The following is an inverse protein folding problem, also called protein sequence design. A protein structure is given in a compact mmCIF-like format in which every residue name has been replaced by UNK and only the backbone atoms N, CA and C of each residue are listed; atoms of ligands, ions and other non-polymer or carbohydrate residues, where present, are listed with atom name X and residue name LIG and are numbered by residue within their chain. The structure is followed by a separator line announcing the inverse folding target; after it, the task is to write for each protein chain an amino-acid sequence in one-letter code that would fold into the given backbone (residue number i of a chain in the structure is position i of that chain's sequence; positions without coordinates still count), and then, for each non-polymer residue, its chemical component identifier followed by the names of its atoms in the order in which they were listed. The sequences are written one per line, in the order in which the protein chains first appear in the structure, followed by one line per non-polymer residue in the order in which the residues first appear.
data_IF_394981158450
#
_entry.id   IF_394981158450
#
_cell.length_a   1.000
_cell.length_b   1.000
_cell.length_c   1.000
_cell.angle_alpha   90.00
_cell.angle_beta   90.00
_cell.angle_gamma   90.00
#
_symmetry.space_group_name_H-M   'P 1'
#
loop_
_entity.id
_entity.type
_entity.pdbx_description
1 polymer ?
#
# COMPACT_ATOMS: atom_id res chain seq x y z
N UNK A 1 -14.46 20.22 -2.33
CA UNK A 1 -15.61 18.97 -2.29
C UNK A 1 -14.33 17.87 -1.81
N UNK A 2 -12.78 18.27 -1.92
CA UNK A 2 -11.79 17.39 -1.88
C UNK A 2 -11.62 16.68 -0.01
N UNK A 3 -12.17 17.22 0.81
CA UNK A 3 -12.68 17.13 2.30
C UNK A 3 -13.09 16.02 2.74
N UNK A 4 -14.16 15.65 2.01
CA UNK A 4 -15.45 15.08 2.61
C UNK A 4 -14.39 13.08 2.91
N UNK A 5 -14.37 12.76 1.68
CA UNK A 5 -13.67 11.37 1.47
C UNK A 5 -12.24 10.96 2.58
N UNK A 6 -11.65 12.24 2.12
CA UNK A 6 -10.39 11.94 3.58
C UNK A 6 -10.66 11.50 4.76
N UNK A 7 -11.75 12.84 5.40
CA UNK A 7 -12.65 12.62 6.78
C UNK A 7 -12.99 11.41 6.97
N UNK A 8 -13.42 10.72 5.78
CA UNK A 8 -14.36 9.38 6.19
C UNK A 8 -13.20 8.41 6.55
N UNK A 9 -12.53 8.37 5.38
CA UNK A 9 -10.95 7.25 5.59
C UNK A 9 -10.66 7.11 6.65
N UNK A 10 -9.70 8.60 6.83
CA UNK A 10 -9.24 8.40 8.22
C UNK A 10 -9.86 7.99 9.44
N UNK A 11 -11.32 8.83 9.44
CA UNK A 11 -11.91 8.80 10.49
C UNK A 11 -12.11 7.47 11.05
N UNK A 12 -12.56 6.26 9.49
CA UNK A 12 -12.49 5.11 9.70
C UNK A 12 -11.89 4.09 10.19
N UNK A 13 -10.43 4.46 9.97
CA UNK A 13 -9.18 3.82 9.85
C UNK A 13 -8.98 3.93 11.41
N UNK A 14 -9.13 5.51 11.81
CA UNK A 14 -8.55 5.75 13.08
C UNK A 14 -9.42 6.07 14.19
N UNK A 15 -11.16 5.56 14.18
CA UNK A 15 -12.15 5.73 15.27
C UNK A 15 -12.11 4.44 15.53
N UNK A 16 -12.34 4.57 17.17
CA UNK A 16 -12.37 3.36 18.13
C UNK A 16 -13.68 2.52 17.66
N UNK A 17 -15.43 2.89 17.21
CA UNK A 17 -16.17 2.13 17.08
C UNK A 17 -16.04 1.11 16.20
N UNK A 18 -15.50 0.88 14.94
CA UNK A 18 -15.52 -0.14 14.90
C UNK A 18 -14.90 -1.34 15.14
N UNK A 19 -13.73 -1.27 15.76
CA UNK A 19 -13.33 -2.20 16.18
C UNK A 19 -13.01 -3.37 17.64
N UNK A 20 -14.13 -3.04 18.22
CA UNK A 20 -15.07 -3.88 19.18
C UNK A 20 -15.72 -5.61 18.46
N UNK A 21 -16.51 -4.57 17.52
CA UNK A 21 -17.17 -6.07 16.67
C UNK A 21 -16.18 -6.88 15.86
N UNK A 22 -15.58 -5.97 15.25
CA UNK A 22 -14.97 -6.47 14.10
C UNK A 22 -13.94 -7.40 14.87
N UNK A 23 -13.55 -7.63 16.31
CA UNK A 23 -12.25 -8.64 16.90
C UNK A 23 -12.87 -10.15 16.56
N UNK A 24 -14.37 -10.18 16.79
CA UNK A 24 -14.96 -11.44 16.67
C UNK A 24 -14.63 -12.29 15.23
N UNK A 25 -15.32 -11.57 14.48
CA UNK A 25 -14.98 -11.46 13.13
C UNK A 25 -13.20 -11.94 12.91
N UNK A 26 -12.57 -11.33 12.91
CA UNK A 26 -11.18 -11.48 12.79
C UNK A 26 -10.66 -12.31 13.41
N UNK A 27 -10.93 -12.83 14.36
CA UNK A 27 -10.67 -14.34 15.29
C UNK A 27 -11.22 -15.13 14.69
N UNK A 28 -12.12 -15.48 14.50
CA UNK A 28 -12.71 -16.47 13.05
C UNK A 28 -12.10 -16.66 11.87
N UNK A 29 -11.64 -15.30 11.00
CA UNK A 29 -11.57 -15.58 10.04
C UNK A 29 -9.40 -16.59 10.69
N UNK A 30 -9.37 -15.27 10.94
CA UNK A 30 -7.74 -15.24 11.20
C UNK A 30 -7.14 -17.12 11.92
N UNK A 31 -8.24 -17.93 12.38
CA UNK A 31 -8.42 -19.20 12.82
C UNK A 31 -8.56 -20.15 11.74
N UNK A 32 -9.13 -19.84 10.91
CA UNK A 32 -9.97 -20.83 9.28
C UNK A 32 -8.80 -20.65 8.51
N UNK A 33 -7.94 -19.24 7.87
CA UNK A 33 -7.50 -19.30 7.16
C UNK A 33 -6.04 -18.90 7.48
N UNK A 34 -5.75 -18.37 8.39
CA UNK A 34 -4.17 -18.56 8.73
C UNK A 34 -4.05 -18.87 10.25
N UNK A 35 -4.16 -19.51 10.14
CA UNK A 35 -3.77 -20.50 12.07
C UNK A 35 -2.53 -20.94 12.10
N UNK A 36 -1.53 -20.22 11.35
CA UNK A 36 -0.08 -20.96 11.40
C UNK A 36 0.53 -19.39 11.66
N UNK A 37 -0.25 -18.34 11.86
CA UNK A 37 0.17 -16.84 12.13
C UNK A 37 0.38 -16.13 13.00
N UNK A 38 1.28 -15.26 13.80
CA UNK A 38 0.81 -14.59 15.18
C UNK A 38 -0.09 -13.97 15.03
N UNK A 39 -1.00 -14.54 16.53
CA UNK A 39 -2.56 -13.87 16.43
C UNK A 39 -2.23 -12.09 17.62
N UNK A 40 -1.39 -11.40 16.57
CA UNK A 40 -1.01 -10.14 17.57
C UNK A 40 -2.18 -9.23 17.04
N UNK A 41 -2.91 -8.79 17.66
CA UNK A 41 -4.13 -8.15 17.56
C UNK A 41 -3.30 -6.70 17.89
N UNK A 42 -3.77 -5.75 16.42
CA UNK A 42 -3.64 -4.42 16.70
C UNK A 42 -4.95 -3.56 17.94
N UNK A 43 -4.36 -3.69 18.58
CA UNK A 43 -5.16 -2.80 20.07
C UNK A 43 -4.86 -1.48 19.61
N UNK A 44 -6.27 -0.53 20.33
CA UNK A 44 -5.78 0.93 20.00
C UNK A 44 -4.57 1.50 20.25
N UNK A 45 -3.61 0.97 21.02
CA UNK A 45 -2.31 1.55 20.92
C UNK A 45 -1.56 1.97 19.57
N UNK A 46 -1.99 0.78 18.87
CA UNK A 46 -0.86 0.46 17.81
C UNK A 46 -1.33 1.96 16.92
N UNK A 47 -2.82 2.45 16.59
CA UNK A 47 -2.97 3.59 16.19
C UNK A 47 -2.93 4.88 16.27
N UNK A 48 -3.05 5.13 17.79
CA UNK A 48 -2.29 6.05 18.31
C UNK A 48 -0.61 6.22 18.14
N UNK A 49 -0.04 4.92 18.46
CA UNK A 49 1.58 5.26 18.20
C UNK A 49 1.90 5.66 16.64
N UNK A 50 0.83 5.29 15.44
CA UNK A 50 0.83 5.14 14.28
C UNK A 50 0.85 6.63 13.93
N UNK A 51 -0.10 7.62 14.46
CA UNK A 51 -0.47 9.20 14.19
C UNK A 51 0.28 9.91 15.24
N UNK A 52 0.91 9.43 15.83
CA UNK A 52 2.18 9.79 16.83
C UNK A 52 3.63 10.21 15.75
N UNK A 53 4.15 9.49 15.38
CA UNK A 53 4.40 9.15 14.56
C UNK A 53 5.18 10.28 13.75
N UNK A 54 6.80 10.85 13.32
CA UNK A 54 6.90 11.90 13.02
C UNK A 54 6.37 12.09 11.77
N UNK A 55 6.55 11.00 10.74
CA UNK A 55 6.29 11.01 9.35
C UNK A 55 4.78 10.66 8.98
N UNK A 56 3.94 10.48 10.49
CA UNK A 56 2.79 10.99 10.07
C UNK A 56 1.47 12.01 9.30
N UNK A 57 2.52 13.06 9.16
CA UNK A 57 2.06 14.69 8.69
C UNK A 57 2.22 14.45 7.28
N UNK A 58 3.45 13.79 6.86
CA UNK A 58 4.11 13.40 5.35
C UNK A 58 2.80 12.34 4.77
N UNK A 59 2.52 11.58 5.85
CA UNK A 59 1.45 10.37 5.08
C UNK A 59 0.29 11.04 4.77
N UNK A 60 -0.52 12.06 5.60
CA UNK A 60 -1.49 12.64 5.15
C UNK A 60 -1.32 13.77 4.15
N UNK A 61 -0.24 14.70 4.33
CA UNK A 61 0.27 15.10 3.13
C UNK A 61 -0.16 15.08 1.73
N UNK A 62 0.50 13.51 1.60
CA UNK A 62 -0.03 12.40 0.42
C UNK A 62 -0.81 12.00 0.41
N UNK A 63 -1.70 11.76 1.15
CA UNK A 63 -2.74 11.20 0.97
C UNK A 63 -4.16 12.04 0.49
N UNK A 64 -3.82 13.25 0.94
CA UNK A 64 -4.85 14.73 1.10
C UNK A 64 -4.00 15.37 -0.49
N UNK A 65 -3.68 15.33 -1.19
CA UNK A 65 -3.14 15.41 -2.52
C UNK A 65 -3.10 14.82 -3.51
N UNK A 66 -3.81 13.47 -3.21
CA UNK A 66 -4.33 12.43 -4.15
C UNK A 66 -4.89 13.16 -5.71
N UNK A 67 -4.40 13.00 -6.51
CA UNK A 67 -4.74 13.10 -7.86
C UNK A 67 -5.77 12.21 -8.27
N UNK A 68 -6.99 11.32 -7.75
CA UNK A 68 -7.89 10.63 -8.35
C UNK A 68 -8.19 10.70 -9.49
N UNK A 69 -8.54 12.01 -10.25
CA UNK A 69 -8.57 11.65 -11.57
C UNK A 69 -8.16 10.98 -12.22
N UNK A 70 -6.68 11.07 -12.00
CA UNK A 70 -5.93 10.11 -13.18
C UNK A 70 -5.72 8.47 -12.91
N UNK A 71 -6.45 8.00 -11.46
CA UNK A 71 -6.33 6.82 -11.31
C UNK A 71 -7.08 5.83 -12.02
N UNK A 72 -7.11 4.38 -12.20
CA UNK A 72 -8.03 3.58 -12.44
C UNK A 72 -9.22 3.84 -11.67
N UNK A 73 -10.25 3.26 -11.95
CA UNK A 73 -11.58 3.46 -11.80
C UNK A 73 -12.13 2.31 -11.53
N UNK A 74 -12.30 1.22 -10.73
CA UNK A 74 -13.20 0.87 -10.52
C UNK A 74 -13.61 -0.14 -8.43
N UNK A 75 -14.59 -0.96 -8.68
CA UNK A 75 -14.96 -1.43 -7.05
C UNK A 75 -13.59 -2.11 -6.80
N UNK A 76 -12.55 -2.90 -7.45
CA UNK A 76 -11.71 -3.81 -7.45
C UNK A 76 -10.06 -2.58 -7.27
N UNK A 77 -9.96 -2.09 -7.96
CA UNK A 77 -8.37 -1.56 -7.80
C UNK A 77 -8.91 0.20 -7.59
N UNK A 78 -10.14 0.68 -7.73
CA UNK A 78 -10.26 2.14 -7.51
C UNK A 78 -9.54 2.87 -6.03
N UNK A 79 -9.83 4.18 -5.64
CA UNK A 79 -9.69 4.46 -4.74
C UNK A 79 -9.48 3.84 -3.07
N UNK A 80 -10.33 3.38 -3.01
CA UNK A 80 -10.20 2.27 -1.66
C UNK A 80 -8.98 1.76 -1.44
N UNK A 81 -8.99 0.57 -2.60
CA UNK A 81 -7.56 -0.23 -3.12
C UNK A 81 -6.21 0.99 -2.30
N UNK A 82 -6.12 1.91 -3.24
CA UNK A 82 -4.85 3.07 -3.07
C UNK A 82 -4.41 3.68 -1.81
N UNK A 83 -5.66 3.78 -1.38
CA UNK A 83 -5.87 4.41 -0.09
C UNK A 83 -5.52 2.86 1.33
N UNK A 84 -5.69 1.76 1.41
CA UNK A 84 -5.19 0.73 1.78
C UNK A 84 -4.03 0.71 1.37
N UNK A 85 -3.62 0.29 0.40
CA UNK A 85 -1.88 0.18 0.19
C UNK A 85 -1.13 1.00 0.56
N UNK A 86 -1.72 2.57 0.23
CA UNK A 86 -0.61 3.83 0.79
C UNK A 86 -0.43 3.49 2.54
N UNK A 87 -1.70 3.23 3.37
CA UNK A 87 -1.70 3.14 4.68
C UNK A 87 -0.96 1.83 4.90
N UNK A 88 -1.33 0.76 4.63
CA UNK A 88 0.27 -0.01 4.70
C UNK A 88 1.47 0.05 4.07
N UNK A 89 1.39 0.94 3.62
CA UNK A 89 2.81 0.97 2.88
C UNK A 89 3.64 1.88 4.36
N UNK A 90 2.95 3.36 4.62
CA UNK A 90 3.73 4.05 5.79
C UNK A 90 3.69 2.75 7.20
N UNK A 91 2.37 2.16 7.51
CA UNK A 91 2.79 1.44 8.36
C UNK A 91 4.24 0.53 9.01
N UNK A 92 3.95 -0.61 7.45
CA UNK A 92 5.14 -0.95 7.10
C UNK A 92 6.67 0.15 7.49
N UNK A 93 6.76 0.61 6.20
CA UNK A 93 7.75 1.95 6.53
C UNK A 93 7.91 2.60 7.80
N UNK A 94 7.17 3.01 8.60
CA UNK A 94 7.30 3.13 10.15
C UNK A 94 8.16 2.31 10.78
N UNK A 95 7.96 0.89 10.76
CA UNK A 95 8.26 -0.18 11.15
C UNK A 95 9.86 -0.37 10.96
N UNK A 96 10.15 -0.35 9.38
CA UNK A 96 11.59 -0.38 8.93
C UNK A 96 12.31 1.20 9.31
N UNK A 97 11.62 1.56 9.77
CA UNK A 97 12.93 3.34 10.67
C UNK A 97 12.91 4.08 9.04
N UNK A 98 12.34 3.92 8.12
CA UNK A 98 12.42 4.21 6.80
C UNK A 98 12.82 6.37 7.07
N UNK A 99 13.45 6.70 6.27
CA UNK A 99 13.80 8.30 6.21
C UNK A 99 12.52 9.12 5.86
N UNK A 100 12.16 9.93 5.92
CA UNK A 100 11.10 11.23 5.75
C UNK A 100 11.32 11.38 4.01
N UNK A 101 12.45 11.39 3.52
CA UNK A 101 12.75 11.08 2.45
C UNK A 101 12.29 9.76 1.21
N UNK A 102 12.59 8.68 1.99
CA UNK A 102 11.93 7.72 1.40
C UNK A 102 10.36 7.16 1.65
N UNK A 103 10.01 7.90 2.77
CA UNK A 103 8.26 8.21 2.99
C UNK A 103 8.05 8.64 1.56
N UNK A 104 8.59 10.11 1.36
CA UNK A 104 7.70 10.93 0.51
C UNK A 104 7.42 10.00 -0.72
N UNK A 105 8.65 9.64 -0.82
CA UNK A 105 8.68 8.37 -2.52
C UNK A 105 8.10 6.98 -2.48
N UNK A 106 7.58 6.43 -1.15
CA UNK A 106 7.10 5.05 -1.01
C UNK A 106 5.86 5.50 -1.26
N UNK A 107 5.29 6.43 -0.55
CA UNK A 107 4.20 7.23 -0.70
C UNK A 107 3.28 7.88 -2.71
N UNK A 108 4.08 8.36 -2.36
CA UNK A 108 3.79 9.10 -3.83
C UNK A 108 3.70 7.50 -4.89
N UNK A 109 4.64 6.51 -4.71
CA UNK A 109 4.67 5.11 -5.67
C UNK A 109 3.34 4.60 -5.13
N UNK A 110 3.01 4.80 -3.98
CA UNK A 110 1.75 3.93 -3.56
C UNK A 110 0.64 4.26 -3.64
N UNK A 111 0.38 5.67 -4.20
CA UNK A 111 -0.81 6.35 -4.72
C UNK A 111 -0.92 5.58 -6.27
N UNK A 112 0.09 5.85 -6.97
CA UNK A 112 0.27 5.75 -7.54
C UNK A 112 0.64 4.16 -8.90
N UNK A 113 0.63 3.41 -7.76
CA UNK A 113 1.14 2.34 -8.51
C UNK A 113 0.36 1.11 -9.71
N UNK A 114 -1.03 1.20 -9.74
CA UNK A 114 -2.21 0.93 -10.07
C UNK A 114 -2.43 1.99 -11.19
N UNK A 115 -2.38 2.97 -11.76
CA UNK A 115 -2.23 3.63 -12.62
C UNK A 115 -2.75 3.46 -14.10
N UNK A 116 -1.73 2.24 -14.57
CA UNK A 116 -1.85 1.42 -15.52
C UNK A 116 -2.59 0.82 -15.53
N UNK A 117 -3.59 0.16 -14.61
CA UNK A 117 -5.06 -0.45 -14.74
C UNK A 117 -5.24 0.35 -16.06
N UNK A 118 -6.15 -1.22 -16.83
CA UNK A 118 -7.26 -0.49 -18.05
C UNK A 118 -8.70 -1.77 -17.48
N UNK A 119 -8.04 -2.82 -16.72
CA UNK A 119 -9.51 -3.39 -16.04
C UNK A 119 -8.51 -3.96 -14.87
N UNK A 120 -9.99 -4.96 -14.21
CA UNK A 120 -9.95 -5.51 -12.75
C UNK A 120 -9.17 -7.16 -13.24
N UNK A 121 -8.70 -7.24 -14.28
CA UNK A 121 -7.73 -8.65 -14.40
C UNK A 121 -6.26 -8.41 -13.90
N UNK A 122 -5.87 -9.62 -14.10
CA UNK A 122 -4.46 -9.98 -14.19
C UNK A 122 -3.75 -9.66 -15.40
N UNK A 123 -2.78 -8.81 -14.74
CA UNK A 123 -1.83 -8.04 -15.75
C UNK A 123 -0.52 -8.07 -14.87
N UNK A 124 0.06 -8.46 -16.10
CA UNK A 124 1.87 -8.21 -15.50
C UNK A 124 2.37 -6.71 -16.07
N UNK A 125 1.86 -5.86 -17.32
CA UNK A 125 1.70 -4.80 -18.06
C UNK A 125 1.66 -3.76 -17.38
N UNK A 126 0.62 -3.90 -16.08
CA UNK A 126 -0.20 -2.66 -16.17
C UNK A 126 1.26 -1.61 -15.15
N UNK A 127 2.18 -2.15 -14.44
CA UNK A 127 3.28 -1.83 -13.76
C UNK A 127 3.92 -0.66 -14.97
N UNK A 128 4.14 -1.40 -16.32
CA UNK A 128 5.28 -0.93 -17.24
C UNK A 128 4.37 0.67 -17.78
N UNK A 129 3.20 0.15 -18.13
CA UNK A 129 2.17 1.56 -18.50
C UNK A 129 2.00 2.54 -17.18
N UNK A 130 1.82 2.22 -16.03
CA UNK A 130 2.13 3.16 -15.12
C UNK A 130 3.07 3.61 -15.23
N UNK A 131 4.38 3.25 -15.02
CA UNK A 131 5.53 3.84 -15.39
C UNK A 131 5.58 5.47 -16.32
N UNK A 132 4.66 4.55 -17.51
CA UNK A 132 4.96 5.72 -18.82
C UNK A 132 4.12 6.98 -18.16
N UNK A 133 2.72 6.62 -17.54
CA UNK A 133 1.56 7.47 -17.31
C UNK A 133 1.88 8.62 -15.74
N UNK A 134 2.88 7.92 -15.28
CA UNK A 134 3.40 8.82 -13.67
C UNK A 134 4.53 9.89 -14.29
N UNK A 135 5.63 9.17 -15.15
CA UNK A 135 6.05 10.32 -16.11
C UNK A 135 5.47 11.75 -16.27
N UNK A 136 4.06 11.25 -17.30
CA UNK A 136 3.69 12.52 -18.17
C UNK A 136 2.95 13.28 -16.83
N UNK A 137 2.72 12.69 -15.79
CA UNK A 137 1.93 13.47 -14.83
C UNK A 137 2.85 14.66 -13.68
N UNK A 138 3.94 13.72 -13.55
CA UNK A 138 4.81 14.15 -12.49
C UNK A 138 5.88 15.20 -13.53
N UNK A 139 6.43 16.66 -13.33
CA UNK A 139 7.14 17.68 -13.84
C UNK A 139 8.33 17.05 -14.10
N UNK A 140 8.93 17.24 -14.70
CA UNK A 140 10.59 16.10 -15.06
C UNK A 140 11.62 16.46 -14.67
N UNK A 141 11.77 17.63 -14.01
CA UNK A 141 12.55 18.62 -12.93
C UNK A 141 12.92 18.05 -11.26
N UNK A 142 11.99 16.93 -11.09
CA UNK A 142 11.88 16.86 -9.77
C UNK A 142 11.67 15.30 -9.26
N UNK A 143 11.21 14.74 -11.01
CA UNK A 143 10.71 12.96 -9.99
C UNK A 143 12.11 12.55 -9.83
N UNK A 144 12.10 11.50 -8.19
CA UNK A 144 13.26 10.33 -8.66
C UNK A 144 13.10 9.48 -9.44
N UNK A 145 13.46 9.19 -10.16
CA UNK A 145 13.56 7.78 -11.30
C UNK A 145 13.04 6.71 -10.10
N UNK A 146 12.89 6.58 -8.93
CA UNK A 146 12.28 5.03 -8.03
C UNK A 146 11.23 4.94 -8.55
N UNK A 147 10.63 6.25 -8.59
CA UNK A 147 8.91 6.45 -8.76
C UNK A 147 8.42 5.21 -9.60
N UNK A 148 8.73 5.67 -11.11
CA UNK A 148 8.29 5.08 -12.30
C UNK A 148 9.11 2.95 -12.16
N UNK A 149 10.61 3.09 -12.11
CA UNK A 149 10.90 2.43 -11.86
C UNK A 149 10.59 0.93 -10.54
N UNK A 150 10.14 1.44 -9.67
CA UNK A 150 9.26 0.71 -8.94
C UNK A 150 7.91 0.88 -9.10
N UNK A 151 6.92 1.34 -10.01
CA UNK A 151 5.88 1.21 -10.45
C UNK A 151 6.20 -0.01 -11.24
N UNK A 152 7.39 0.21 -12.26
CA UNK A 152 7.09 -0.64 -13.29
C UNK A 152 7.46 -1.88 -12.32
N UNK A 153 8.43 -2.11 -11.67
CA UNK A 153 8.46 -3.69 -10.93
C UNK A 153 7.60 -3.66 -10.46
N UNK A 154 6.53 -3.48 -9.68
CA UNK A 154 5.69 -3.81 -9.14
C UNK A 154 3.98 -5.29 -9.17
N UNK A 155 4.17 -5.35 -10.77
CA UNK A 155 3.66 -5.63 -11.46
C UNK A 155 4.23 -7.06 -12.19
N UNK A 156 5.48 -7.28 -11.81
CA UNK A 156 6.55 -8.42 -12.29
C UNK A 156 6.97 -9.31 -10.73
N UNK A 157 7.79 -10.45 -11.43
CA UNK A 157 7.95 -10.98 -10.84
C UNK A 157 9.85 -10.43 -9.67
N UNK A 158 9.94 -11.06 -8.48
CA UNK A 158 11.15 -10.50 -7.87
C UNK A 158 12.45 -10.39 -8.68
N UNK A 159 12.49 -11.46 -9.26
CA UNK A 159 13.84 -12.11 -10.16
C UNK A 159 14.00 -10.87 -10.95
N UNK A 160 13.18 -10.29 -11.59
CA UNK A 160 12.85 -9.56 -12.72
C UNK A 160 13.27 -8.07 -12.58
N UNK A 161 13.22 -7.71 -11.09
CA UNK A 161 13.01 -5.97 -10.73
C UNK A 161 14.72 -5.45 -11.12
N UNK A 162 15.74 -6.44 -11.03
CA UNK A 162 16.83 -5.52 -11.14
C UNK A 162 17.05 -5.48 -12.37
N UNK A 163 16.16 -6.09 -13.66
CA UNK A 163 16.57 -5.97 -14.87
C UNK A 163 15.62 -4.45 -15.38
N UNK A 164 14.62 -4.23 -14.62
CA UNK A 164 13.76 -2.62 -14.64
C UNK A 164 14.45 -1.84 -14.03
N UNK A 165 15.28 -1.97 -12.69
CA UNK A 165 16.45 -0.90 -11.88
C UNK A 165 17.26 -0.24 -13.18
N UNK A 166 18.11 -1.64 -13.95
CA UNK A 166 18.66 -1.14 -15.47
C UNK A 166 18.30 -0.50 -16.09
N UNK A 167 17.20 -1.02 -16.78
CA UNK A 167 16.57 -0.01 -17.81
C UNK A 167 16.19 1.50 -17.69
N UNK A 168 15.79 1.90 -16.00
CA UNK A 168 15.92 2.94 -15.38
C UNK A 168 16.94 3.62 -15.13
N UNK A 169 18.28 2.95 -15.56
CA UNK A 169 19.67 3.76 -15.21
C UNK A 169 20.02 3.79 -13.79
N UNK A 170 19.25 3.37 -12.88
CA UNK A 170 19.70 3.25 -11.85
C UNK A 170 20.84 2.33 -11.73
N UNK A 171 21.84 3.27 -10.93
CA UNK A 171 23.01 3.09 -9.87
C UNK A 171 23.20 2.11 -8.88
N UNK A 172 23.57 0.57 -8.83
CA UNK A 172 23.62 -0.20 -8.61
C UNK A 172 24.10 0.24 -6.52
N UNK A 173 24.78 1.38 -6.43
CA UNK A 173 24.52 1.50 -5.07
C UNK A 173 23.15 2.03 -4.38
N UNK A 174 21.99 2.20 -5.00
CA UNK A 174 20.33 2.54 -4.74
C UNK A 174 20.08 1.25 -4.85
N UNK A 175 20.39 0.16 -5.40
CA UNK A 175 19.32 -1.25 -5.62
C UNK A 175 18.91 -1.29 -3.98
N UNK A 176 19.76 -1.79 -3.27
CA UNK A 176 18.76 -1.68 -2.08
C UNK A 176 17.71 -0.99 -1.54
N UNK A 177 17.81 0.26 -2.01
CA UNK A 177 16.94 1.34 -1.35
C UNK A 177 15.67 1.29 -2.29
N UNK A 178 16.28 0.95 -3.36
CA UNK A 178 14.72 0.40 -4.35
C UNK A 178 14.07 -0.59 -4.29
N UNK A 179 14.86 -1.54 -3.97
CA UNK A 179 13.99 -2.86 -3.68
C UNK A 179 13.64 -3.06 -2.22
N UNK A 180 14.11 -2.16 -1.31
CA UNK A 180 13.24 -1.90 0.07
C UNK A 180 11.97 -1.41 -0.35
N UNK A 181 11.54 0.03 -1.34
CA UNK A 181 10.60 0.19 -1.41
C UNK A 181 9.70 -0.33 -2.63
N UNK A 182 10.09 -1.41 -3.48
CA UNK A 182 9.03 -2.59 -3.94
C UNK A 182 8.69 -3.50 -3.32
N UNK A 183 9.51 -4.13 -2.31
CA UNK A 183 8.96 -4.91 -1.14
C UNK A 183 8.00 -4.39 -0.25
N UNK A 184 7.87 -3.17 -0.02
CA UNK A 184 7.18 -2.68 0.89
C UNK A 184 5.67 -2.34 -0.03
N UNK A 185 5.42 -1.66 -1.21
CA UNK A 185 4.91 -1.94 -2.20
C UNK A 185 4.20 -3.22 -2.39
N UNK A 186 4.85 -4.16 -2.45
CA UNK A 186 4.00 -5.83 -3.24
C UNK A 186 3.26 -6.36 -1.80
N UNK A 187 4.52 -5.90 -0.56
CA UNK A 187 3.81 -6.77 0.74
C UNK A 187 2.21 -5.83 1.44
N UNK A 188 2.73 -4.71 0.78
CA UNK A 188 1.30 -3.84 1.19
C UNK A 188 -0.13 -4.17 -0.31
N UNK A 189 0.64 -4.30 -1.43
CA UNK A 189 -0.72 -4.65 -2.20
C UNK A 189 -1.46 -5.96 -1.67
N UNK A 190 -0.52 -6.89 -1.59
CA UNK A 190 -0.54 -8.15 -0.97
C UNK A 190 -1.32 -8.56 0.12
N UNK A 191 -1.37 -7.46 1.58
CA UNK A 191 -2.21 -6.78 2.33
C UNK A 191 -4.02 -6.79 1.65
N UNK A 192 -4.05 -6.16 1.11
CA UNK A 192 -5.23 -5.07 0.71
C UNK A 192 -6.11 -6.47 0.26
N UNK A 193 -5.20 -6.80 -0.83
CA UNK A 193 -6.08 -8.59 -0.85
C UNK A 193 -7.25 -9.53 -0.14
N UNK A 194 -6.50 -9.32 1.08
CA UNK A 194 -7.49 -9.73 1.96
C UNK A 194 -9.32 -8.80 1.83
N UNK A 195 -9.41 -7.69 1.37
CA UNK A 195 -10.50 -7.30 0.83
C UNK A 195 -11.63 -7.76 -0.53
N UNK A 196 -10.78 -8.83 -1.04
CA UNK A 196 -11.40 -9.24 -2.23
C UNK A 196 -12.07 -10.75 -1.64
N UNK A 197 -11.24 -11.25 -0.91
CA UNK A 197 -11.77 -12.69 0.06
C UNK A 197 -11.06 -13.35 1.13
N UNK A 198 -11.56 -13.80 2.40
CA UNK A 198 -10.84 -14.08 3.27
C UNK A 198 -9.55 -14.73 3.34
N UNK A 199 -9.31 -15.52 1.86
CA UNK A 199 -8.29 -16.00 1.64
C UNK A 199 -7.42 -15.92 0.48
N UNK A 200 -7.45 -14.99 0.28
CA UNK A 200 -6.86 -14.56 -1.17
C UNK A 200 -5.64 -13.68 -0.77
N UNK A 201 -5.21 -13.38 0.44
CA UNK A 201 -4.27 -13.28 1.38
C UNK A 201 -3.16 -14.29 1.12
N UNK A 202 -2.12 -14.70 0.19
CA UNK A 202 -0.90 -15.86 0.45
C UNK A 202 0.13 -15.10 1.84
N UNK A 203 0.49 -15.31 2.85
CA UNK A 203 1.30 -14.60 3.45
C UNK A 203 3.06 -15.09 2.91
N UNK A 204 2.77 -16.13 2.18
CA UNK A 204 4.46 -16.80 2.11
C UNK A 204 5.06 -15.86 0.47
N UNK A 205 4.17 -14.76 -0.19
CA UNK A 205 4.62 -13.95 -0.49
C UNK A 205 5.45 -12.25 0.27
N UNK A 206 5.48 -12.40 1.27
CA UNK A 206 5.76 -11.37 1.93
C UNK A 206 7.00 -11.07 2.17
N UNK A 207 8.00 -10.51 2.03
CA UNK A 207 9.27 -10.34 1.96
C UNK A 207 9.69 -9.10 3.11
N UNK A 208 8.72 -9.00 3.91
CA UNK A 208 8.78 -7.75 5.48
C UNK A 208 7.89 -8.86 6.10
N UNK A 209 8.66 -9.22 7.15
CA UNK A 209 8.18 -10.00 8.40
C UNK A 209 6.84 -9.42 9.47
N UNK A 210 7.23 -7.81 9.09
CA UNK A 210 6.30 -6.94 10.16
C UNK A 210 5.11 -7.22 9.07
N UNK A 211 4.76 -7.49 7.80
CA UNK A 211 3.58 -7.35 7.00
C UNK A 211 2.71 -8.60 7.46
N UNK A 212 3.47 -9.49 8.00
CA UNK A 212 2.73 -10.60 8.60
C UNK A 212 1.66 -10.43 10.03
N UNK A 213 1.88 -9.44 10.76
CA UNK A 213 1.66 -9.02 11.86
C UNK A 213 0.28 -7.68 11.44
N UNK A 214 0.59 -7.19 10.16
CA UNK A 214 -0.49 -6.40 9.76
C UNK A 214 -1.94 -7.56 9.21
N UNK A 215 -1.51 -8.72 8.61
CA UNK A 215 -2.52 -9.97 8.67
C UNK A 215 -3.82 -9.17 9.54
N UNK A 216 -3.83 -9.63 10.41
CA UNK A 216 -4.79 -8.94 11.22
C UNK A 216 -5.56 -7.59 11.02
N UNK A 217 -4.89 -6.86 10.38
CA UNK A 217 -5.28 -5.43 10.30
C UNK A 217 -6.23 -5.47 8.68
N UNK A 218 -5.40 -6.28 7.99
CA UNK A 218 -6.74 -6.53 6.33
C UNK A 218 -7.43 -7.02 6.67
N UNK A 219 -7.68 -7.66 7.61
CA UNK A 219 -9.08 -8.43 8.16
C UNK A 219 -9.73 -7.63 8.54
N UNK A 220 -9.61 -6.48 9.18
CA UNK A 220 -10.56 -5.33 9.55
C UNK A 220 -10.89 -4.37 8.55
N UNK A 221 -9.66 -4.08 8.05
CA UNK A 221 -10.02 -2.87 7.39
C UNK A 221 -10.90 -3.53 5.40
N UNK A 222 -10.94 -4.99 5.69
CA UNK A 222 -11.62 -5.81 4.59
C UNK A 222 -13.19 -5.49 4.93
N UNK A 223 -13.51 -5.44 6.00
CA UNK A 223 -15.26 -5.63 6.52
C UNK A 223 -16.00 -4.75 6.41
N UNK A 224 -14.95 -3.33 5.29
CA UNK A 224 -15.59 -2.02 5.14
C UNK A 224 -16.07 -1.78 4.45
N UNK A 225 -17.92 -1.73 4.32
CA UNK A 225 -18.54 -1.30 3.03
C UNK A 225 -18.38 0.20 2.84
N UNK A 226 -18.24 0.86 1.70
CA UNK A 226 -17.72 2.27 1.67
C UNK A 226 -19.06 2.26 0.83
N UNK A 227 -19.74 3.19 1.85
CA UNK A 227 -21.32 3.52 0.53
C UNK A 227 -20.70 4.91 0.19
N UNK A 228 -20.49 4.73 -1.28
CA UNK A 228 -20.37 6.15 -2.26
C UNK A 228 -21.69 6.75 -2.49
#
# INVERSE_FOLDING_TARGET
MKKLFMSEYLNYVFQKKVWIVENIYMIKIMQLYYSSYNKKFISHTFFTDAIKNSSFPIFLNYVNNLNDKILYHSQVHGVKHILNVTFFSFLIACNENMSANDMGILLETALYHDIGRDDDMEDSDHGHRGAKKILMHISDNKMDMIIPAVIHAHSLLDEEAYQIFRQYNIEKSQYARYSKILSIIKDADALDRFRLRPNSLNPEYFRIDFSKILISLACVLSKVEWHE
#
